data_IF_681356713507
#
_entry.id   IF_681356713507
#
_cell.length_a   1.000
_cell.length_b   1.000
_cell.length_c   1.000
_cell.angle_alpha   90.00
_cell.angle_beta   90.00
_cell.angle_gamma   90.00
#
_symmetry.space_group_name_H-M   'P 1'
#
loop_
_entity.id
_entity.type
_entity.pdbx_description
1 polymer ?
#
# COMPACT_ATOMS: atom_id res chain seq x y z
N UNK A 1 -9.13 -12.78 -24.59
CA UNK A 1 -8.31 -12.17 -23.43
C UNK A 1 -6.90 -12.36 -23.31
N UNK A 2 -5.90 -11.85 -23.08
CA UNK A 2 -4.72 -12.65 -23.52
C UNK A 2 -3.75 -13.40 -22.25
N UNK A 3 -3.26 -13.77 -21.65
CA UNK A 3 -2.51 -14.07 -20.49
C UNK A 3 -2.14 -12.44 -19.55
N UNK A 4 -1.39 -12.03 -20.33
CA UNK A 4 -0.83 -10.61 -19.49
C UNK A 4 -1.87 -9.99 -19.37
N UNK A 5 -3.19 -9.50 -19.61
CA UNK A 5 -4.25 -8.76 -19.64
C UNK A 5 -4.83 -9.62 -17.88
N UNK A 6 -5.28 -10.86 -18.12
CA UNK A 6 -5.35 -12.14 -16.80
C UNK A 6 -4.44 -11.38 -15.98
N UNK A 7 -3.60 -11.74 -15.72
CA UNK A 7 -2.58 -11.23 -14.79
C UNK A 7 -2.81 -9.25 -14.45
N UNK A 8 -2.63 -8.79 -15.10
CA UNK A 8 -2.96 -7.74 -14.65
C UNK A 8 -4.41 -7.42 -13.83
N UNK A 9 -5.34 -7.93 -14.37
CA UNK A 9 -6.27 -7.48 -13.49
C UNK A 9 -6.39 -8.34 -12.39
N UNK A 10 -6.18 -9.95 -12.38
CA UNK A 10 -5.63 -10.37 -10.91
C UNK A 10 -4.82 -9.32 -10.29
N UNK A 11 -3.71 -9.08 -10.46
CA UNK A 11 -2.74 -8.39 -9.72
C UNK A 11 -3.36 -7.10 -8.64
N UNK A 12 -4.09 -6.42 -10.17
CA UNK A 12 -5.08 -5.01 -9.57
C UNK A 12 -6.11 -5.51 -7.78
N UNK A 13 -6.82 -7.12 -8.53
CA UNK A 13 -7.76 -7.57 -7.53
C UNK A 13 -7.24 -7.78 -6.45
N UNK A 14 -5.86 -8.22 -6.26
CA UNK A 14 -5.17 -8.79 -5.23
C UNK A 14 -4.54 -7.64 -4.28
N UNK A 15 -4.15 -6.78 -5.22
CA UNK A 15 -3.22 -5.41 -4.43
C UNK A 15 -4.59 -4.71 -3.66
N UNK A 16 -5.73 -4.51 -4.54
CA UNK A 16 -6.99 -3.76 -3.88
C UNK A 16 -7.49 -4.74 -2.69
N UNK A 17 -7.83 -5.98 -2.64
CA UNK A 17 -8.52 -6.45 -1.74
C UNK A 17 -7.37 -6.62 -0.35
N UNK A 18 -6.34 -6.89 -0.52
CA UNK A 18 -4.72 -6.52 0.40
C UNK A 18 -5.38 -5.13 0.82
N UNK A 19 -5.25 -3.45 0.07
CA UNK A 19 -6.11 -2.93 0.34
C UNK A 19 -6.96 -3.05 1.51
N UNK A 20 -7.84 -3.21 1.12
CA UNK A 20 -9.04 -3.28 1.76
C UNK A 20 -9.18 -4.33 3.09
N UNK A 21 -8.33 -4.77 3.24
CA UNK A 21 -8.44 -5.93 4.55
C UNK A 21 -6.97 -4.77 5.39
N UNK A 22 -6.33 -4.46 4.73
CA UNK A 22 -5.24 -3.64 5.79
C UNK A 22 -5.91 -2.39 6.12
N UNK A 23 -6.72 -1.51 5.35
CA UNK A 23 -7.21 -0.21 5.80
C UNK A 23 -8.48 -0.84 6.41
N UNK A 24 -9.21 -2.04 6.82
CA UNK A 24 -10.69 -2.11 7.66
C UNK A 24 -9.60 -2.74 9.00
N UNK A 25 -8.35 -2.99 9.18
CA UNK A 25 -7.94 -3.74 10.57
C UNK A 25 -7.39 -2.27 11.19
N UNK A 26 -6.69 -1.46 10.03
CA UNK A 26 -6.00 0.20 10.89
C UNK A 26 -7.43 0.91 11.72
N UNK A 27 -8.96 0.48 10.44
CA UNK A 27 -9.70 1.28 11.18
C UNK A 27 -10.16 1.04 12.66
N UNK A 28 -10.01 0.07 12.56
CA UNK A 28 -10.73 -1.05 14.47
C UNK A 28 -8.95 -0.50 15.46
N UNK A 29 -7.94 -0.56 14.72
CA UNK A 29 -6.96 -0.39 15.81
C UNK A 29 -7.43 1.14 16.49
N UNK A 30 -7.70 1.21 18.17
CA UNK A 30 -7.88 2.66 18.47
C UNK A 30 -6.27 2.54 19.26
N UNK A 31 -6.26 3.97 19.72
CA UNK A 31 -5.49 4.42 21.11
C UNK A 31 -4.80 3.07 21.84
N UNK A 32 -5.85 2.36 22.36
CA UNK A 32 -5.64 1.46 23.22
C UNK A 32 -4.37 -0.08 22.59
N UNK A 33 -3.98 0.13 22.18
CA UNK A 33 -3.25 -1.18 21.08
C UNK A 33 -1.82 -0.59 21.06
N UNK A 34 -1.99 0.64 21.65
CA UNK A 34 -0.49 1.42 21.65
C UNK A 34 -0.66 1.87 23.21
N UNK A 35 -0.65 1.81 24.07
CA UNK A 35 -0.45 2.15 25.28
C UNK A 35 1.25 3.30 25.28
N UNK A 36 2.41 2.66 24.90
CA UNK A 36 3.46 3.40 24.53
C UNK A 36 3.81 4.49 23.97
N UNK A 37 2.03 4.93 23.10
CA UNK A 37 2.18 5.99 22.57
C UNK A 37 1.06 7.03 23.03
N UNK A 38 1.51 7.93 23.22
CA UNK A 38 0.51 9.43 23.64
C UNK A 38 0.06 9.51 22.62
N UNK A 39 -1.59 10.15 22.68
CA UNK A 39 -2.80 9.96 21.59
C UNK A 39 -2.45 10.69 20.41
N UNK A 40 -1.39 11.84 20.69
CA UNK A 40 -1.18 12.22 18.95
C UNK A 40 0.04 11.31 18.72
N UNK A 41 0.47 11.15 19.06
CA UNK A 41 1.69 10.53 18.44
C UNK A 41 1.11 9.11 17.67
N UNK A 42 -0.01 8.37 18.37
CA UNK A 42 -1.24 7.22 17.86
C UNK A 42 -1.42 8.04 16.63
N UNK A 43 -2.21 9.11 16.68
CA UNK A 43 -2.81 9.45 15.75
C UNK A 43 -1.66 10.13 14.26
N UNK A 44 -0.78 10.38 14.50
CA UNK A 44 -0.04 10.40 13.41
C UNK A 44 0.84 8.77 12.81
N UNK A 45 1.18 8.12 13.63
CA UNK A 45 1.47 6.76 13.22
C UNK A 45 0.22 6.09 12.34
N UNK A 46 -0.98 6.28 13.01
CA UNK A 46 -1.83 5.94 12.25
C UNK A 46 -2.11 6.29 10.92
N UNK A 47 -2.19 7.47 10.39
CA UNK A 47 -1.99 8.15 9.08
C UNK A 47 -0.86 8.46 8.70
N UNK A 48 0.01 7.86 9.05
CA UNK A 48 1.19 6.83 7.99
C UNK A 48 0.93 6.00 7.37
N UNK A 49 0.30 5.13 8.77
CA UNK A 49 -0.11 3.80 7.95
C UNK A 49 -1.05 3.70 7.00
N UNK A 50 -2.41 4.60 7.04
CA UNK A 50 -3.53 4.82 6.05
C UNK A 50 -2.72 5.49 4.50
N UNK A 51 -1.71 6.56 4.79
CA UNK A 51 -1.42 6.73 3.14
C UNK A 51 -0.70 5.96 3.42
N UNK A 52 0.47 4.88 3.85
CA UNK A 52 1.10 3.22 3.12
C UNK A 52 0.23 2.99 2.53
N UNK A 53 -1.13 2.54 2.99
CA UNK A 53 -2.15 1.69 2.38
C UNK A 53 -2.32 2.11 1.54
N UNK A 54 -3.44 3.79 1.35
CA UNK A 54 -3.74 4.35 0.19
C UNK A 54 -3.11 4.23 -1.21
N UNK A 55 -1.40 3.92 -0.98
CA UNK A 55 -0.21 3.47 -2.26
C UNK A 55 -0.36 2.30 -2.76
N UNK A 56 -0.77 1.26 -2.26
CA UNK A 56 -1.33 0.41 -2.49
C UNK A 56 -2.65 0.18 -3.42
N UNK A 57 -3.54 1.16 -3.21
CA UNK A 57 -4.78 1.52 -4.12
C UNK A 57 -4.06 1.87 -5.04
N UNK A 58 -2.80 2.80 -5.68
CA UNK A 58 -2.76 3.85 -6.60
C UNK A 58 -2.01 2.17 -7.38
N UNK A 59 -0.99 1.44 -6.90
CA UNK A 59 -0.72 0.46 -7.43
C UNK A 59 -1.50 -0.30 -8.01
N UNK A 60 -2.54 -0.53 -7.47
CA UNK A 60 -3.82 -1.32 -8.16
C UNK A 60 -3.91 -0.89 -9.17
N UNK A 61 -5.04 0.32 -9.23
CA UNK A 61 -5.08 1.52 -10.49
C UNK A 61 -3.99 1.05 -11.32
N UNK A 62 -2.70 0.93 -11.37
CA UNK A 62 -1.48 1.26 -12.62
C UNK A 62 -1.85 -0.05 -12.73
N UNK A 63 -1.92 -1.56 -12.17
CA UNK A 63 -2.53 -2.63 -12.90
C UNK A 63 -3.16 -2.81 -13.60
N UNK A 64 -4.41 -1.96 -13.11
CA UNK A 64 -6.15 -1.96 -13.71
C UNK A 64 -5.73 -1.66 -14.93
N UNK A 65 -5.24 -0.36 -14.90
CA UNK A 65 -4.84 0.61 -16.41
C UNK A 65 -3.84 -0.54 -17.36
N UNK A 66 -2.68 -1.33 -16.69
CA UNK A 66 -1.51 -2.14 -17.58
C UNK A 66 -2.79 -3.25 -18.21
N UNK A 67 -3.96 -3.41 -17.32
CA UNK A 67 -4.74 -4.33 -17.90
C UNK A 67 -5.81 -4.03 -19.22
N UNK A 68 -6.17 -2.48 -19.03
CA UNK A 68 -6.96 -2.05 -20.27
C UNK A 68 -5.88 -1.75 -21.46
N UNK A 69 -5.17 -0.97 -21.34
CA UNK A 69 -4.36 -1.13 -22.39
C UNK A 69 -3.90 -2.02 -23.01
N UNK A 70 -3.73 -3.42 -22.32
CA UNK A 70 -3.54 -4.93 -23.03
C UNK A 70 -4.56 -4.75 -23.56
N UNK A 71 -6.03 -5.04 -22.91
CA UNK A 71 -7.28 -5.43 -23.58
C UNK A 71 -7.37 -4.95 -24.96
N UNK A 72 -7.39 -3.35 -24.81
CA UNK A 72 -7.48 -2.09 -26.03
C UNK A 72 -6.55 -2.85 -27.13
N UNK A 73 -5.84 -3.06 -27.11
CA UNK A 73 -4.34 -2.43 -27.79
C UNK A 73 -3.80 -1.30 -27.77
N UNK A 74 -4.07 -0.28 -26.70
CA UNK A 74 -3.49 0.95 -26.99
C UNK A 74 -2.15 0.79 -27.41
N UNK A 75 -1.86 2.52 -27.94
CA UNK A 75 -0.34 2.40 -28.45
C UNK A 75 0.55 1.94 -27.46
N UNK A 76 1.99 1.33 -27.97
CA UNK A 76 2.96 0.66 -27.36
C UNK A 76 3.14 1.63 -26.42
N UNK A 77 3.50 3.01 -26.38
CA UNK A 77 4.13 4.17 -25.92
C UNK A 77 3.01 4.29 -24.65
N UNK A 78 1.86 4.52 -24.77
CA UNK A 78 0.90 4.58 -23.43
C UNK A 78 0.97 3.38 -22.62
N UNK A 79 1.42 2.27 -22.81
CA UNK A 79 1.92 0.73 -22.26
C UNK A 79 3.26 1.40 -21.32
N UNK A 80 4.24 1.91 -21.78
CA UNK A 80 5.46 2.34 -21.71
C UNK A 80 5.95 3.38 -20.67
N UNK A 81 4.47 4.65 -20.64
CA UNK A 81 4.52 5.26 -20.11
C UNK A 81 4.16 4.69 -18.52
N UNK A 82 3.11 3.95 -18.62
CA UNK A 82 2.37 3.29 -17.43
C UNK A 82 3.70 2.51 -16.57
N UNK A 83 4.38 1.91 -17.05
CA UNK A 83 5.20 0.95 -16.32
C UNK A 83 6.53 2.28 -16.25
N UNK A 84 6.86 3.21 -16.42
CA UNK A 84 7.79 4.37 -15.87
C UNK A 84 6.66 4.90 -14.58
N UNK A 85 5.56 4.82 -14.95
CA UNK A 85 4.72 5.67 -13.79
C UNK A 85 4.49 3.94 -12.31
N UNK A 86 4.49 3.08 -13.43
CA UNK A 86 4.51 1.55 -12.01
C UNK A 86 5.68 2.36 -11.28
N UNK A 87 7.33 1.88 -11.31
CA UNK A 87 8.31 2.36 -10.94
C UNK A 87 8.31 3.34 -10.25
N UNK A 88 7.78 4.37 -11.01
CA UNK A 88 7.95 5.73 -9.59
C UNK A 88 7.28 5.83 -8.53
N UNK A 89 5.86 4.74 -8.70
CA UNK A 89 5.01 4.49 -7.51
C UNK A 89 5.94 3.51 -6.58
N UNK A 90 6.51 2.17 -6.98
CA UNK A 90 7.78 1.58 -6.40
C UNK A 90 8.62 2.95 -5.53
N UNK A 91 9.01 3.61 -6.03
CA UNK A 91 10.31 4.14 -5.56
C UNK A 91 9.22 5.14 -4.48
N UNK A 92 8.10 5.55 -4.81
CA UNK A 92 8.04 6.97 -4.22
C UNK A 92 7.05 6.31 -2.94
N UNK A 93 7.07 4.83 -2.97
CA UNK A 93 7.01 4.14 -1.72
C UNK A 93 8.01 3.48 -0.39
N UNK A 94 8.88 3.97 -0.94
CA UNK A 94 10.25 3.86 -0.02
C UNK A 94 10.38 4.80 1.45
N UNK A 95 10.07 5.99 1.04
CA UNK A 95 9.89 7.30 1.59
C UNK A 95 8.96 6.64 3.35
N UNK A 96 8.00 6.93 2.70
CA UNK A 96 6.68 6.25 4.33
C UNK A 96 6.84 4.77 5.08
N UNK A 97 7.56 3.93 4.18
CA UNK A 97 7.95 2.73 4.74
C UNK A 97 9.01 3.16 5.79
N UNK A 98 9.79 3.69 5.63
CA UNK A 98 10.91 3.99 6.16
C UNK A 98 10.94 4.63 7.15
N UNK A 99 9.51 6.45 7.26
CA UNK A 99 8.99 6.74 8.15
C UNK A 99 8.58 6.13 9.09
N UNK A 100 7.41 5.02 9.05
CA UNK A 100 7.19 4.64 9.64
C UNK A 100 8.03 2.96 11.02
N UNK A 101 9.34 2.76 10.09
CA UNK A 101 10.37 1.97 11.18
C UNK A 101 11.50 3.08 11.50
N UNK A 102 11.35 4.25 11.30
CA UNK A 102 11.83 4.97 12.20
C UNK A 102 10.92 5.17 13.56
N UNK A 103 9.86 5.52 13.10
CA UNK A 103 8.26 5.61 13.98
C UNK A 103 8.72 4.52 15.27
N UNK A 104 8.55 3.55 14.95
CA UNK A 104 8.83 2.37 15.69
C UNK A 104 10.28 2.28 16.46
N UNK A 105 11.39 2.47 15.82
CA UNK A 105 12.54 2.53 16.54
C UNK A 105 12.62 3.49 17.46
N UNK A 106 12.03 4.35 17.41
CA UNK A 106 12.26 5.95 18.52
C UNK A 106 11.29 5.41 19.79
N UNK A 107 10.30 4.26 19.69
CA UNK A 107 9.42 4.07 20.83
C UNK A 107 9.62 2.20 21.51
N UNK A 108 10.85 1.97 20.52
CA UNK A 108 11.71 0.79 20.90
C UNK A 108 10.53 -0.48 20.67
N UNK A 109 10.16 -0.51 19.30
CA UNK A 109 9.03 -1.61 19.18
C UNK A 109 9.56 -1.68 17.75
N UNK A 110 9.00 -3.23 17.45
CA UNK A 110 9.71 -3.61 16.60
C UNK A 110 8.55 -4.28 15.44
N UNK A 111 9.00 -4.59 14.23
CA UNK A 111 7.89 -5.21 13.12
C UNK A 111 7.04 -6.34 13.39
N UNK A 112 7.61 -6.95 14.45
CA UNK A 112 6.93 -8.37 15.45
C UNK A 112 5.34 -7.85 15.85
N UNK A 113 5.60 -7.01 16.89
CA UNK A 113 5.00 -5.97 17.64
C UNK A 113 3.76 -5.51 16.93
N UNK A 114 3.87 -4.94 15.52
CA UNK A 114 2.86 -4.76 14.62
C UNK A 114 2.13 -5.68 14.27
N UNK A 115 2.78 -6.77 13.90
CA UNK A 115 2.22 -7.86 13.53
C UNK A 115 0.97 -8.67 14.46
N UNK A 116 1.89 -8.83 15.63
CA UNK A 116 0.76 -9.01 16.89
C UNK A 116 -0.14 -8.46 16.88
N UNK A 117 -0.41 -6.89 16.67
CA UNK A 117 -1.24 -5.83 16.87
C UNK A 117 -2.30 -5.93 15.44
N UNK A 118 -1.93 -7.34 14.90
CA UNK A 118 -2.85 -7.01 13.45
C UNK A 118 -2.35 -5.93 12.29
N UNK A 119 -1.26 -5.09 12.21
CA UNK A 119 -1.15 -4.22 11.49
C UNK A 119 0.21 -4.97 10.66
N UNK A 120 0.14 -5.02 9.03
CA UNK A 120 0.77 -5.59 7.94
C UNK A 120 1.29 -4.27 7.25
N UNK A 121 2.68 -4.48 7.46
CA UNK A 121 3.47 -3.49 6.52
C UNK A 121 3.15 -4.00 4.81
#
# INVERSE_FOLDING_TARGET
MTPETTIYFLTALIIFYMYRVRKKGLDQIGPEAFPEFEKAVFFEFKRLLDTAYERMLYLSGVFFLLGIITLFRLPPNTKLITYIALVGLFIYNIPPRNRIFQFLDAFNLDAKTLKERGIKL
#
